data_IF_821979920957
#
_entry.id   IF_821979920957
#
_cell.length_a   1.000
_cell.length_b   1.000
_cell.length_c   1.000
_cell.angle_alpha   90.00
_cell.angle_beta   90.00
_cell.angle_gamma   90.00
#
_symmetry.space_group_name_H-M   'P 1'
#
loop_
_entity.id
_entity.type
_entity.pdbx_description
1 polymer ?
#
# COMPACT_ATOMS: atom_id res chain seq x y z
N UNK A 1 -1.01 14.39 14.13
CA UNK A 1 -0.16 13.45 14.76
C UNK A 1 0.26 12.18 14.22
N UNK A 2 1.14 12.19 14.10
CA UNK A 2 1.91 11.02 13.15
C UNK A 2 1.49 9.58 13.21
N UNK A 3 1.10 8.97 11.96
CA UNK A 3 0.46 7.50 12.33
C UNK A 3 1.99 6.84 12.02
N UNK A 4 2.49 7.16 10.91
CA UNK A 4 3.61 6.18 10.55
C UNK A 4 4.87 7.22 10.56
N UNK A 5 6.00 6.68 11.82
CA UNK A 5 7.27 7.38 11.49
C UNK A 5 8.39 6.63 11.05
N UNK A 6 9.17 6.58 10.50
CA UNK A 6 10.06 6.17 9.46
C UNK A 6 11.35 6.90 9.80
N UNK A 7 12.84 6.19 10.35
CA UNK A 7 14.00 7.20 10.61
C UNK A 7 14.76 6.56 10.23
N UNK A 8 16.19 6.89 9.47
CA UNK A 8 17.07 5.77 9.56
C UNK A 8 17.29 4.59 8.72
N UNK A 9 16.09 4.00 8.25
CA UNK A 9 15.98 3.19 7.92
C UNK A 9 17.10 2.10 6.90
N UNK A 10 17.94 1.63 6.95
CA UNK A 10 18.87 0.66 6.05
C UNK A 10 18.32 -0.74 6.13
N UNK A 11 18.06 -1.14 4.80
CA UNK A 11 17.32 -2.72 5.24
C UNK A 11 18.50 -3.52 4.08
N UNK A 12 18.75 -4.66 3.87
CA UNK A 12 19.60 -5.94 3.14
C UNK A 12 18.76 -6.47 2.60
N UNK A 13 19.28 -6.97 1.54
CA UNK A 13 19.01 -8.88 1.21
C UNK A 13 20.43 -9.49 1.20
N UNK A 14 20.54 -9.96 2.33
CA UNK A 14 22.40 -10.61 2.42
C UNK A 14 23.08 -9.31 2.63
N UNK A 15 24.22 -9.53 1.81
CA UNK A 15 25.25 -8.32 2.05
C UNK A 15 24.77 -7.10 1.40
N UNK A 16 23.82 -7.15 0.16
CA UNK A 16 23.25 -6.30 -0.41
C UNK A 16 22.15 -5.07 0.08
N UNK A 17 22.83 -4.14 0.75
CA UNK A 17 22.56 -2.75 0.71
C UNK A 17 21.71 -2.00 -0.37
N UNK A 18 19.92 -1.97 0.29
CA UNK A 18 19.08 -1.85 -0.73
C UNK A 18 18.48 -0.19 0.07
N UNK A 19 18.35 -0.26 0.69
CA UNK A 19 17.62 1.26 1.70
C UNK A 19 18.32 1.73 2.31
N UNK A 20 19.06 2.81 1.96
CA UNK A 20 19.66 3.61 2.75
C UNK A 20 19.70 5.08 3.69
N UNK A 21 19.71 5.04 5.10
CA UNK A 21 19.27 6.31 5.97
C UNK A 21 17.62 6.33 5.05
N UNK A 22 16.56 5.40 4.99
CA UNK A 22 15.53 5.96 4.23
C UNK A 22 14.57 6.29 5.58
N UNK A 23 14.02 8.05 5.18
CA UNK A 23 13.05 8.15 6.71
C UNK A 23 11.81 8.75 5.85
N UNK A 24 10.41 8.78 5.86
CA UNK A 24 8.73 9.20 5.76
C UNK A 24 8.62 9.24 7.05
N UNK A 25 7.58 10.15 6.77
CA UNK A 25 6.12 10.16 7.72
C UNK A 25 5.07 10.00 7.19
N UNK A 26 3.83 9.85 8.27
CA UNK A 26 2.80 9.68 7.01
C UNK A 26 1.56 9.88 8.68
N UNK A 27 0.28 10.83 8.13
CA UNK A 27 -0.19 11.24 9.18
C UNK A 27 -1.68 10.14 8.93
N UNK A 28 -2.67 10.81 10.05
CA UNK A 28 -3.59 9.67 10.10
C UNK A 28 -4.50 10.69 9.23
N UNK A 29 -5.38 9.32 8.42
CA UNK A 29 -6.22 9.88 7.15
C UNK A 29 -5.28 10.90 6.41
N UNK A 30 -3.76 10.36 6.11
CA UNK A 30 -3.25 11.25 4.71
C UNK A 30 -3.20 9.81 3.44
N UNK A 31 -3.21 9.97 2.70
CA UNK A 31 -2.32 9.64 1.33
C UNK A 31 -1.10 9.88 1.38
N UNK A 32 -0.30 9.04 1.27
CA UNK A 32 1.03 9.38 1.01
C UNK A 32 1.58 8.26 -0.29
N UNK A 33 1.71 8.62 -1.00
CA UNK A 33 2.98 8.22 -2.67
C UNK A 33 4.40 8.16 -2.18
N UNK A 34 4.98 6.70 -2.32
CA UNK A 34 6.08 6.82 -2.44
C UNK A 34 6.50 6.25 -4.05
N UNK A 35 7.42 7.27 -4.88
CA UNK A 35 7.50 7.68 -6.53
C UNK A 35 8.90 6.54 -6.49
N UNK A 36 8.99 6.03 -7.63
CA UNK A 36 10.31 5.68 -7.71
C UNK A 36 10.55 4.63 -8.87
N UNK A 37 11.70 4.59 -9.47
CA UNK A 37 11.59 3.42 -10.73
C UNK A 37 11.64 2.08 -10.19
N UNK A 38 11.73 1.12 -11.44
CA UNK A 38 11.99 -0.46 -10.62
C UNK A 38 13.18 -0.49 -10.39
N UNK A 39 13.53 -0.89 -8.98
CA UNK A 39 14.23 -1.21 -8.16
C UNK A 39 14.94 -0.32 -7.40
N UNK A 40 14.62 0.98 -7.56
CA UNK A 40 14.80 2.16 -7.17
C UNK A 40 14.40 1.71 -4.92
N UNK A 41 13.71 0.70 -4.50
CA UNK A 41 13.81 0.28 -3.30
C UNK A 41 12.81 0.48 -2.89
N UNK A 42 11.36 0.78 -3.90
CA UNK A 42 10.03 1.26 -3.12
C UNK A 42 9.36 -0.31 -2.14
N UNK A 43 9.02 -1.29 -2.87
CA UNK A 43 8.66 -2.40 -2.42
C UNK A 43 9.47 -3.02 -1.02
N UNK A 44 10.68 -3.07 -1.07
CA UNK A 44 11.42 -2.97 -0.19
C UNK A 44 11.42 -2.47 1.36
N UNK A 45 10.99 -0.90 0.64
CA UNK A 45 10.32 0.01 1.98
C UNK A 45 9.47 -0.81 2.20
N UNK A 46 8.16 -1.07 1.90
CA UNK A 46 6.48 -1.53 2.26
C UNK A 46 7.12 -3.06 3.23
N UNK A 47 7.78 -3.85 2.67
CA UNK A 47 8.34 -4.98 3.10
C UNK A 47 9.29 -4.89 4.50
N UNK A 48 10.17 -3.74 4.82
CA UNK A 48 10.78 -3.22 5.79
C UNK A 48 9.51 -3.01 6.62
N UNK A 49 8.76 -2.43 6.50
CA UNK A 49 7.96 -1.80 7.40
C UNK A 49 6.54 -2.81 7.61
N UNK A 50 6.36 -3.86 6.94
CA UNK A 50 5.62 -5.18 7.59
C UNK A 50 6.38 -6.46 8.02
N UNK A 51 7.45 -6.07 8.26
CA UNK A 51 8.41 -6.99 9.16
C UNK A 51 9.16 -8.31 8.03
N UNK A 52 8.52 -8.22 6.56
CA UNK A 52 9.07 -9.15 5.58
C UNK A 52 10.39 -9.01 5.57
N UNK A 53 11.11 -8.04 5.72
CA UNK A 53 12.44 -7.97 5.72
C UNK A 53 13.08 -7.18 6.57
N UNK A 54 13.62 -7.37 7.77
CA UNK A 54 14.23 -7.03 8.84
C UNK A 54 15.20 -5.66 8.57
N UNK A 55 14.81 -4.56 8.88
CA UNK A 55 15.88 -3.52 8.92
C UNK A 55 17.50 -3.71 9.66
N UNK A 56 18.41 -3.48 9.76
CA UNK A 56 19.64 -3.46 10.12
C UNK A 56 20.36 -2.31 11.44
N UNK A 57 19.28 -1.10 10.21
CA UNK A 57 19.43 0.04 11.59
C UNK A 57 17.73 0.93 11.15
N UNK A 58 17.75 1.70 12.54
CA UNK A 58 16.51 2.66 11.98
C UNK A 58 15.55 2.47 12.88
N UNK A 59 14.69 3.17 13.19
CA UNK A 59 13.40 3.21 13.81
C UNK A 59 12.07 3.37 12.75
N UNK A 60 10.79 2.60 13.45
CA UNK A 60 9.40 2.38 12.57
C UNK A 60 8.51 2.19 13.95
N UNK A 61 8.38 3.44 13.82
CA UNK A 61 7.03 3.64 15.03
C UNK A 61 5.86 3.97 14.61
N UNK A 62 4.96 2.93 14.49
CA UNK A 62 3.50 2.61 14.31
C UNK A 62 2.11 3.16 15.51
N UNK A 63 1.17 4.27 15.20
CA UNK A 63 1.17 4.36 16.12
C UNK A 63 1.30 4.85 17.92
N UNK A 64 2.66 5.08 17.56
CA UNK A 64 3.31 5.44 18.91
C UNK A 64 4.28 4.18 19.55
N UNK A 65 4.20 3.10 19.01
CA UNK A 65 4.62 2.09 19.03
C UNK A 65 5.78 1.69 18.15
N UNK A 66 7.00 1.53 18.64
CA UNK A 66 8.64 0.60 18.00
C UNK A 66 7.99 -0.44 17.55
N UNK A 67 8.01 -1.07 15.84
CA UNK A 67 7.44 -2.15 15.19
C UNK A 67 9.10 -2.67 14.42
N UNK A 68 9.93 -1.84 14.31
CA UNK A 68 11.35 -2.77 13.83
C UNK A 68 11.69 -3.95 14.20
N UNK A 69 11.67 -5.19 13.53
CA UNK A 69 12.59 -6.06 13.95
C UNK A 69 10.94 -7.03 14.40
N UNK A 70 9.87 -6.80 14.50
CA UNK A 70 8.75 -7.44 14.82
C UNK A 70 8.53 -7.77 14.02
N UNK A 71 7.79 -8.77 14.25
CA UNK A 71 6.99 -10.22 12.79
C UNK A 71 5.72 -9.93 12.37
N UNK A 72 5.44 -10.26 10.92
CA UNK A 72 4.81 -9.42 10.02
C UNK A 72 2.96 -9.49 10.60
N UNK A 73 2.83 -10.96 11.20
CA UNK A 73 1.78 -10.94 11.92
C UNK A 73 1.27 -10.30 13.32
N UNK A 74 2.29 -9.90 13.83
CA UNK A 74 2.21 -8.35 15.18
C UNK A 74 2.02 -7.23 14.51
N UNK A 75 2.96 -6.89 13.00
CA UNK A 75 2.48 -5.77 12.49
C UNK A 75 0.78 -5.39 11.81
N UNK A 76 0.62 -6.62 11.38
CA UNK A 76 -0.50 -7.01 10.93
C UNK A 76 -1.63 -6.62 11.72
N UNK A 77 -1.33 -7.76 12.55
CA UNK A 77 -2.32 -7.19 14.30
C UNK A 77 -2.76 -5.90 14.99
N UNK A 78 -1.62 -5.09 14.86
CA UNK A 78 -2.12 -3.74 14.96
C UNK A 78 -2.42 -2.93 14.03
N UNK A 79 -3.02 -2.96 12.63
CA UNK A 79 -3.72 -2.32 12.16
C UNK A 79 -2.84 -1.87 10.65
N UNK A 80 -1.55 -2.39 10.48
CA UNK A 80 -1.05 -2.07 9.27
C UNK A 80 -1.40 -3.64 8.25
N UNK A 81 -1.81 -3.58 7.23
CA UNK A 81 -2.17 -4.48 5.97
C UNK A 81 -1.27 -3.68 4.80
N UNK A 82 -0.91 -5.05 4.01
CA UNK A 82 -0.15 -4.55 2.79
C UNK A 82 -0.74 -5.56 1.31
N UNK A 83 -0.79 -4.52 0.33
CA UNK A 83 -1.71 -5.27 -0.86
C UNK A 83 -0.69 -5.15 -1.51
N UNK A 84 -0.08 -6.88 -1.92
CA UNK A 84 1.01 -6.90 -3.07
C UNK A 84 0.96 -6.60 -4.30
N UNK A 85 2.04 -6.16 -4.76
CA UNK A 85 1.55 -6.41 -6.61
C UNK A 85 0.97 -7.55 -7.33
N UNK A 86 1.52 -8.59 -7.05
CA UNK A 86 1.24 -10.00 -7.07
C UNK A 86 -0.11 -10.58 -6.52
N UNK A 87 -0.67 -9.23 -6.29
CA UNK A 87 -2.38 -9.63 -4.97
C UNK A 87 -2.19 -10.77 -4.17
N UNK A 88 -1.68 -11.66 -4.39
CA UNK A 88 -1.27 -13.17 -3.41
C UNK A 88 -3.19 -13.34 -2.63
N UNK A 89 -3.85 -13.48 -4.17
CA UNK A 89 -5.17 -14.19 -3.39
C UNK A 89 -4.65 -15.19 -3.21
N UNK A 90 -5.98 -16.60 -2.93
CA UNK A 90 -5.94 -17.87 -2.81
C UNK A 90 -6.66 -17.92 -3.97
N UNK A 91 -6.41 -18.46 -5.19
CA UNK A 91 -6.94 -18.89 -6.42
C UNK A 91 -7.82 -20.33 -6.59
N UNK A 92 -7.89 -21.17 -5.88
CA UNK A 92 -8.84 -22.31 -4.98
C UNK A 92 -10.20 -22.03 -4.70
N UNK A 93 -9.96 -20.52 -3.51
CA UNK A 93 -11.02 -20.17 -2.91
C UNK A 93 -11.45 -19.21 -3.54
N UNK A 94 -13.29 -19.84 -3.71
CA UNK A 94 -14.20 -18.31 -3.60
C UNK A 94 -13.87 -17.42 -3.36
N UNK A 95 -14.84 -16.32 -3.60
CA UNK A 95 -14.49 -14.81 -3.53
C UNK A 95 -14.51 -14.10 -1.88
N UNK A 96 -15.85 -15.47 -1.50
CA UNK A 96 -16.20 -14.82 -0.05
C UNK A 96 -15.77 -15.99 0.79
N UNK A 97 -14.78 -16.80 0.27
CA UNK A 97 -14.16 -18.00 1.52
C UNK A 97 -12.80 -16.92 1.86
N UNK A 98 -12.17 -16.37 0.35
CA UNK A 98 -11.35 -15.55 0.33
C UNK A 98 -11.57 -14.09 1.28
N UNK A 99 -12.34 -13.62 1.56
CA UNK A 99 -12.97 -12.58 2.95
C UNK A 99 -13.08 -12.91 4.22
N UNK A 100 -13.70 -14.38 4.05
CA UNK A 100 -13.62 -14.39 5.66
C UNK A 100 -12.59 -15.41 5.77
N UNK A 101 -11.76 -15.79 5.41
CA UNK A 101 -10.23 -16.76 5.54
C UNK A 101 -9.52 -15.44 6.33
N UNK A 102 -9.43 -14.40 5.15
CA UNK A 102 -8.43 -12.53 5.41
C UNK A 102 -9.02 -12.48 7.19
N UNK A 103 -10.65 -12.78 7.73
CA UNK A 103 -11.10 -11.77 8.72
C UNK A 103 -10.58 -12.77 9.86
N UNK A 104 -10.10 -14.04 9.69
CA UNK A 104 -10.62 -15.48 11.07
C UNK A 104 -9.22 -14.78 12.44
N UNK A 105 -8.19 -13.70 11.85
CA UNK A 105 -7.54 -13.23 12.35
C UNK A 105 -7.09 -12.15 13.13
N UNK A 106 -8.22 -11.56 12.62
CA UNK A 106 -8.66 -10.03 12.90
C UNK A 106 -9.71 -9.83 14.34
N UNK A 107 -8.78 -8.89 15.10
CA UNK A 107 -9.65 -8.87 16.59
C UNK A 107 -10.65 -7.59 15.93
N UNK A 108 -10.54 -6.51 15.27
CA UNK A 108 -11.77 -6.18 14.46
C UNK A 108 -11.85 -6.71 12.78
N UNK A 109 -13.39 -6.31 12.77
CA UNK A 109 -13.54 -6.53 10.80
C UNK A 109 -14.80 -6.53 10.62
N UNK A 110 -14.25 -5.55 9.36
CA UNK A 110 -15.90 -5.06 8.86
C UNK A 110 -16.71 -6.54 8.28
N UNK A 111 -18.14 -5.86 8.67
CA UNK A 111 -19.22 -7.00 7.86
C UNK A 111 -18.81 -6.84 6.30
N UNK A 112 -18.62 -8.18 6.19
CA UNK A 112 -18.92 -8.41 4.21
C UNK A 112 -19.85 -7.50 3.61
N UNK A 113 -20.99 -7.50 4.12
CA UNK A 113 -21.98 -6.08 3.26
C UNK A 113 -21.38 -5.00 3.40
N UNK A 114 -20.66 -4.51 4.05
CA UNK A 114 -19.57 -3.29 3.84
C UNK A 114 -18.73 -3.48 2.92
N UNK A 115 -17.83 -4.66 2.72
CA UNK A 115 -17.01 -4.66 1.56
C UNK A 115 -17.64 -4.68 0.38
N UNK A 116 -19.01 -5.60 0.26
CA UNK A 116 -19.41 -5.64 -1.26
C UNK A 116 -20.15 -4.52 -1.35
N UNK A 117 -20.76 -3.44 -0.64
CA UNK A 117 -20.62 -1.94 -0.22
C UNK A 117 -19.65 -1.48 -1.58
N UNK A 118 -18.68 -1.60 -1.37
CA UNK A 118 -17.37 -0.64 -1.80
C UNK A 118 -16.69 -1.67 -3.18
N UNK A 119 -17.20 -2.90 -3.30
CA UNK A 119 -16.78 -3.55 -4.48
C UNK A 119 -18.26 -4.23 -4.82
N UNK A 120 -18.82 -3.55 -5.58
CA UNK A 120 -20.54 -4.60 -5.88
C UNK A 120 -20.02 -5.55 -7.09
N UNK A 121 -18.94 -5.75 -7.39
CA UNK A 121 -18.30 -6.31 -8.96
C UNK A 121 -17.97 -7.85 -8.24
N UNK A 122 -17.17 -7.69 -6.95
CA UNK A 122 -16.78 -8.87 -5.55
C UNK A 122 -18.36 -9.57 -5.54
N UNK A 123 -19.37 -8.76 -5.12
CA UNK A 123 -20.55 -8.92 -5.11
C UNK A 123 -21.50 -10.09 -5.72
N UNK A 124 -20.90 -9.99 -6.80
CA UNK A 124 -21.24 -10.40 -8.48
C UNK A 124 -20.98 -12.04 -8.29
N UNK A 125 -19.61 -11.66 -8.35
CA UNK A 125 -18.65 -12.47 -8.31
C UNK A 125 -18.75 -13.82 -6.91
N UNK A 126 -19.15 -13.35 -5.72
CA UNK A 126 -18.90 -14.00 -4.63
C UNK A 126 -18.52 -15.61 -4.41
N UNK A 127 -19.31 -16.12 -5.37
CA UNK A 127 -19.15 -17.38 -5.40
C UNK A 127 -17.96 -18.09 -6.43
N UNK A 128 -17.69 -17.37 -7.25
CA UNK A 128 -16.53 -17.41 -8.32
C UNK A 128 -15.21 -17.82 -7.55
N UNK A 129 -14.78 -18.56 -8.08
CA UNK A 129 -12.91 -18.92 -8.07
C UNK A 129 -12.27 -17.74 -7.90
N UNK A 130 -11.10 -17.58 -7.29
CA UNK A 130 -10.13 -16.57 -7.57
C UNK A 130 -9.30 -16.51 -9.07
N UNK A 131 -9.15 -18.17 -9.44
CA UNK A 131 -9.10 -18.24 -10.59
C UNK A 131 -9.33 -17.47 -11.83
N UNK A 132 -11.19 -17.15 -11.56
CA UNK A 132 -12.00 -17.27 -12.34
C UNK A 132 -11.86 -15.48 -12.46
N UNK A 133 -11.69 -14.61 -11.88
CA UNK A 133 -11.52 -13.23 -12.02
C UNK A 133 -10.64 -12.81 -13.06
N UNK A 134 -10.99 -11.91 -13.67
CA UNK A 134 -10.27 -10.81 -14.10
C UNK A 134 -9.19 -10.33 -13.25
N UNK A 135 -7.93 -9.74 -13.95
CA UNK A 135 -6.78 -9.01 -13.16
C UNK A 135 -7.49 -7.98 -12.24
N UNK A 136 -8.40 -7.23 -12.76
CA UNK A 136 -8.78 -6.31 -11.92
C UNK A 136 -9.86 -6.20 -10.76
N UNK A 137 -10.86 -7.83 -11.01
CA UNK A 137 -11.28 -8.05 -10.09
C UNK A 137 -10.46 -9.11 -8.55
N UNK A 138 -9.37 -9.78 -8.88
CA UNK A 138 -8.12 -9.65 -8.56
C UNK A 138 -7.31 -9.11 -7.68
N UNK A 139 -7.48 -7.86 -8.11
CA UNK A 139 -7.25 -6.80 -7.64
C UNK A 139 -7.97 -6.34 -6.93
N UNK A 140 -9.40 -5.67 -6.35
CA UNK A 140 -9.91 -5.34 -5.90
C UNK A 140 -10.78 -6.02 -5.09
N UNK A 141 -10.15 -7.70 -4.89
CA UNK A 141 -10.27 -9.00 -3.79
C UNK A 141 -9.04 -8.90 -2.99
N UNK A 142 -8.06 -8.11 -3.41
CA UNK A 142 -6.45 -8.14 -2.66
C UNK A 142 -6.87 -7.09 -1.66
N UNK A 143 -7.36 -5.95 -2.57
CA UNK A 143 -7.77 -4.82 -1.56
C UNK A 143 -8.29 -4.88 -0.49
N UNK A 144 -9.80 -5.76 -0.96
CA UNK A 144 -11.03 -5.86 -0.15
C UNK A 144 -10.65 -7.00 1.15
N UNK A 145 -9.57 -8.02 1.15
CA UNK A 145 -9.15 -8.59 2.26
C UNK A 145 -8.20 -7.74 2.89
N UNK A 146 -7.75 -7.03 2.72
CA UNK A 146 -6.96 -6.02 3.84
C UNK A 146 -8.19 -5.11 4.45
N UNK A 147 -8.73 -4.59 3.68
CA UNK A 147 -10.05 -3.99 4.27
C UNK A 147 -10.95 -4.76 5.31
N UNK A 148 -11.50 -5.83 5.08
CA UNK A 148 -12.21 -6.48 6.31
C UNK A 148 -11.35 -6.70 7.56
N UNK A 149 -10.53 -6.51 7.85
CA UNK A 149 -9.08 -6.77 8.80
C UNK A 149 -9.78 -5.34 9.64
N UNK A 150 -10.21 -4.05 9.30
CA UNK A 150 -10.46 -3.03 9.87
C UNK A 150 -9.09 -2.81 10.03
N UNK A 151 -8.43 -2.08 9.26
CA UNK A 151 -6.76 -1.21 9.17
C UNK A 151 -6.80 -0.21 9.36
N UNK A 152 -5.91 0.71 10.37
CA UNK A 152 -5.40 1.76 10.85
C UNK A 152 -4.33 2.86 9.02
N UNK A 153 -3.92 1.24 8.47
CA UNK A 153 -3.58 2.01 7.63
C UNK A 153 -3.56 0.99 6.46
N UNK A 154 -3.20 1.02 5.08
CA UNK A 154 -3.07 0.23 3.90
C UNK A 154 -2.14 1.12 3.60
N UNK A 155 -1.15 0.00 2.85
CA UNK A 155 0.07 -0.12 1.85
C UNK A 155 -0.23 -0.76 0.81
N UNK A 156 -0.83 -0.05 -0.40
CA UNK A 156 -1.03 -0.47 -1.47
C UNK A 156 0.96 -0.89 -2.64
N UNK A 157 1.15 -1.48 -3.16
CA UNK A 157 2.64 -2.16 -3.66
C UNK A 157 1.81 -2.35 -5.34
N UNK A 158 1.83 -1.00 -6.37
CA UNK A 158 1.58 -0.95 -8.04
C UNK A 158 0.41 -1.44 -7.88
N UNK A 159 -0.47 -0.94 -7.13
CA UNK A 159 -2.21 -1.60 -7.55
C UNK A 159 -2.71 -1.33 -8.59
N UNK A 160 -2.35 -0.15 -9.54
CA UNK A 160 -2.73 -0.14 -10.53
C UNK A 160 -1.94 -0.95 -12.06
N UNK A 161 -0.83 -1.45 -11.93
CA UNK A 161 -0.31 -1.83 -12.70
C UNK A 161 -1.04 -3.39 -13.19
N UNK A 162 -0.83 -3.60 -14.42
CA UNK A 162 -1.16 -4.07 -15.76
C UNK A 162 -2.78 -3.98 -15.98
N UNK A 163 -3.50 -2.99 -15.19
CA UNK A 163 -4.90 -3.02 -15.63
C UNK A 163 -5.54 -2.33 -16.42
N UNK A 164 -6.90 -2.44 -17.04
CA UNK A 164 -7.32 -1.62 -17.75
C UNK A 164 -7.68 -0.61 -17.42
N UNK A 165 -7.58 0.74 -18.00
CA UNK A 165 -7.89 1.81 -17.35
C UNK A 165 -9.21 2.18 -16.88
N UNK A 166 -10.16 1.83 -17.45
CA UNK A 166 -11.68 1.70 -16.53
C UNK A 166 -11.31 1.14 -15.31
N UNK A 167 -11.17 -0.21 -15.16
CA UNK A 167 -10.01 -0.43 -13.95
C UNK A 167 -9.57 0.38 -13.30
N UNK A 168 -8.45 0.75 -13.40
CA UNK A 168 -7.81 1.68 -12.67
C UNK A 168 -8.64 3.13 -11.83
N UNK A 169 -9.73 3.45 -13.12
CA UNK A 169 -10.25 4.90 -12.15
C UNK A 169 -11.74 4.44 -11.47
N UNK A 170 -12.00 2.90 -11.38
CA UNK A 170 -12.84 2.42 -10.59
C UNK A 170 -12.18 2.52 -8.91
N UNK A 171 -10.84 1.41 -8.99
CA UNK A 171 -9.74 1.46 -7.91
C UNK A 171 -9.20 2.84 -6.96
N UNK A 172 -9.05 4.05 -8.15
CA UNK A 172 -8.62 5.14 -7.80
C UNK A 172 -10.15 6.17 -6.82
N UNK A 173 -11.27 5.76 -7.18
CA UNK A 173 -12.51 6.18 -7.19
C UNK A 173 -12.48 5.59 -5.32
N UNK A 174 -12.04 4.12 -5.32
CA UNK A 174 -12.40 3.72 -4.40
C UNK A 174 -11.43 3.70 -2.76
N UNK A 175 -9.82 4.12 -3.90
CA UNK A 175 -8.81 4.73 -2.69
C UNK A 175 -9.54 6.24 -2.06
N UNK A 176 -9.61 7.17 -3.34
CA UNK A 176 -10.55 8.21 -2.68
C UNK A 176 -11.61 8.73 -1.19
N UNK A 177 -12.20 7.37 -1.59
CA UNK A 177 -13.75 6.81 -0.93
C UNK A 177 -13.32 6.61 0.06
N UNK A 178 -12.34 5.78 0.58
CA UNK A 178 -11.90 5.25 1.60
C UNK A 178 -10.57 6.37 2.61
N UNK A 179 -9.68 7.01 1.90
CA UNK A 179 -9.16 8.50 2.45
C UNK A 179 -10.29 9.34 3.08
N UNK A 180 -11.41 9.58 2.25
CA UNK A 180 -12.63 10.26 2.64
C UNK A 180 -13.12 10.04 3.87
N UNK A 181 -13.23 8.51 4.32
CA UNK A 181 -13.70 8.19 5.33
C UNK A 181 -12.76 7.77 6.15
N UNK A 182 -11.73 8.37 6.33
CA UNK A 182 -10.42 8.40 7.54
C UNK A 182 -9.32 7.30 7.43
N UNK A 183 -9.01 6.40 6.42
CA UNK A 183 -8.05 5.21 6.05
C UNK A 183 -6.80 6.10 5.47
N UNK A 184 -5.92 5.59 6.26
CA UNK A 184 -4.64 6.26 5.85
C UNK A 184 -4.18 5.58 5.05
N UNK A 185 -3.57 5.30 3.80
CA UNK A 185 -2.99 4.87 2.38
C UNK A 185 -1.55 5.42 2.16
N UNK A 186 -0.54 4.41 1.99
CA UNK A 186 0.54 4.63 1.62
C UNK A 186 0.71 3.88 0.17
N UNK A 187 0.84 4.56 -0.95
CA UNK A 187 0.63 3.90 -2.24
C UNK A 187 2.14 4.18 -2.88
N UNK A 188 2.53 2.97 -3.57
CA UNK A 188 3.58 2.80 -3.86
C UNK A 188 3.22 2.31 -5.68
N UNK A 189 3.74 3.62 -6.64
CA UNK A 189 3.19 3.62 -7.94
C UNK A 189 4.38 3.70 -8.81
N UNK A 190 4.46 3.62 -10.10
CA UNK A 190 5.32 4.52 -11.02
C UNK A 190 4.47 5.50 -11.84
N UNK A 191 3.16 4.85 -12.04
CA UNK A 191 1.70 5.60 -12.73
C UNK A 191 1.63 7.58 -12.21
N UNK A 192 2.34 8.14 -12.15
CA UNK A 192 2.86 9.49 -12.07
C UNK A 192 1.27 10.15 -12.18
N UNK A 193 0.17 10.31 -13.14
CA UNK A 193 -0.83 10.25 -13.45
C UNK A 193 -1.75 9.81 -11.94
N UNK A 194 -2.10 8.70 -11.84
CA UNK A 194 -2.90 8.48 -10.46
C UNK A 194 -2.55 9.05 -9.69
N UNK A 195 -1.10 8.17 -9.20
CA UNK A 195 -0.34 8.73 -7.65
C UNK A 195 -0.56 10.26 -7.52
N UNK A 196 -0.19 10.95 -8.33
CA UNK A 196 -0.46 12.65 -7.91
C UNK A 196 -2.06 13.04 -8.31
N UNK A 197 -3.26 12.40 -8.42
CA UNK A 197 -4.35 12.54 -8.09
C UNK A 197 -5.22 11.74 -7.26
N UNK A 198 -4.14 11.22 -6.27
CA UNK A 198 -4.68 10.25 -4.82
C UNK A 198 -3.91 10.88 -4.19
N UNK A 199 -2.48 11.61 -4.15
CA UNK A 199 -1.68 11.55 -3.08
C UNK A 199 -1.99 13.32 -2.34
N UNK A 200 -2.01 13.09 -1.09
CA UNK A 200 -1.53 14.52 -0.66
C UNK A 200 0.15 15.05 -0.52
N UNK A 201 0.46 13.81 -0.02
CA UNK A 201 2.16 14.10 0.44
C UNK A 201 2.82 13.27 -0.97
N UNK A 202 4.23 13.52 -1.23
CA UNK A 202 4.71 12.44 -2.27
C UNK A 202 5.99 12.85 -1.74
N UNK A 203 6.83 11.12 -1.40
CA UNK A 203 8.27 10.66 -1.54
C UNK A 203 8.53 10.20 -2.73
N UNK A 204 9.82 11.11 -3.32
CA UNK A 204 10.97 10.06 -4.27
C UNK A 204 11.81 9.40 -3.89
N UNK A 205 11.61 8.38 -4.34
CA UNK A 205 13.13 6.84 -3.97
C UNK A 205 13.83 7.06 -5.44
N UNK A 206 15.31 6.89 -5.17
CA UNK A 206 15.99 6.96 -5.82
C UNK A 206 17.45 5.64 -5.37
N UNK A 207 17.52 4.79 -5.94
CA UNK A 207 18.50 3.95 -5.33
C UNK A 207 18.89 3.93 -3.93
N UNK A 208 17.20 3.24 -3.62
CA UNK A 208 17.30 3.79 -1.76
C UNK A 208 17.59 4.39 -1.15
N UNK A 209 17.54 5.96 -1.62
CA UNK A 209 17.62 6.93 -0.82
C UNK A 209 15.99 7.67 -1.27
N UNK A 210 15.59 8.88 0.10
CA UNK A 210 14.58 9.78 -0.26
C UNK A 210 15.64 10.68 -0.95
N UNK A 211 14.99 10.94 -1.81
CA UNK A 211 15.27 11.96 -2.84
C UNK A 211 14.92 13.62 -2.85
N UNK A 212 13.98 13.56 -2.63
CA UNK A 212 12.17 14.36 -2.26
C UNK A 212 11.26 14.15 -1.80
N UNK A 213 11.01 15.06 -0.91
CA UNK A 213 9.58 14.62 0.06
C UNK A 213 8.33 16.30 -0.38
N UNK A 214 7.48 16.41 -0.38
CA UNK A 214 6.95 17.43 -0.76
C UNK A 214 5.36 17.29 -1.14
N UNK A 215 4.27 18.23 -0.78
CA UNK A 215 2.98 18.23 -1.64
C UNK A 215 2.70 17.92 -2.78
N UNK A 216 2.17 17.12 -3.05
CA UNK A 216 1.44 16.63 -4.39
C UNK A 216 1.52 18.01 -5.82
N UNK A 217 0.50 18.63 -5.23
CA UNK A 217 0.82 19.88 -6.06
C UNK A 217 1.73 20.60 -6.35
N UNK A 218 2.85 20.78 -5.51
CA UNK A 218 3.92 21.28 -5.77
C UNK A 218 4.50 20.24 -7.05
N UNK A 219 4.69 19.12 -6.91
CA UNK A 219 5.23 18.33 -8.02
C UNK A 219 4.39 18.72 -9.05
N UNK A 220 3.00 18.97 -9.40
CA UNK A 220 2.22 18.96 -10.47
C UNK A 220 2.87 20.38 -11.19
N UNK A 221 3.16 21.40 -9.97
CA UNK A 221 3.05 22.60 -10.48
C UNK A 221 4.67 22.69 -11.22
N UNK A 222 5.37 21.77 -10.56
CA UNK A 222 6.92 21.84 -10.96
C UNK A 222 7.05 20.82 -11.77
N UNK A 223 7.40 20.41 -13.08
CA UNK A 223 7.45 18.73 -13.42
C UNK A 223 9.13 18.34 -13.41
N UNK A 224 10.06 19.70 -13.71
CA UNK A 224 11.25 19.23 -13.30
C UNK A 224 11.77 18.52 -12.47
N UNK A 225 11.13 18.55 -10.97
CA UNK A 225 11.22 17.32 -10.06
C UNK A 225 11.52 16.17 -10.47
N UNK A 226 10.40 15.30 -11.46
CA UNK A 226 10.13 14.61 -12.26
C UNK A 226 11.36 13.73 -12.76
N UNK A 227 11.50 14.89 -13.97
CA UNK A 227 12.81 14.69 -15.19
C UNK A 227 13.70 14.66 -14.15
N UNK A 228 13.93 15.17 -13.44
CA UNK A 228 15.08 15.52 -12.15
C UNK A 228 15.72 14.01 -11.90
N UNK A 229 14.68 13.64 -11.00
CA UNK A 229 14.17 12.60 -10.14
C UNK A 229 14.27 11.03 -10.56
N UNK A 230 13.12 11.10 -11.65
CA UNK A 230 12.65 10.11 -11.99
C UNK A 230 13.18 9.96 -13.65
N UNK A 231 13.94 10.86 -14.61
CA UNK A 231 13.88 10.80 -15.48
C UNK A 231 13.02 10.76 -16.55
N UNK A 232 11.50 11.45 -16.21
CA UNK A 232 10.40 11.24 -17.00
C UNK A 232 10.42 13.02 -17.55
#
# INVERSE_FOLDING_TARGET
>A
MSLLEVNGLNTYYGDSHILFDVALRVEKNEVVALLGRNGAGKSTTLKSLMGVVAPREGSIVFGGTEIAGRKSHAIARAGMQLVHEDRRIFGSLNVEENLVLASLTADNRWPLDRIYAIFPRLRQRRTSRGTDLSGGEQQMLAIARALVRDPKIVLLDEPFEGLAPLIVKELMKVCRDLAAAGLTIVLVEQNLAATLALAQRVYIINNGHIVHEGPAAEIKAQPQILQRYLGL
#
